data_IF_892121378400
#
_entry.id   IF_892121378400
#
_cell.length_a   1.000
_cell.length_b   1.000
_cell.length_c   1.000
_cell.angle_alpha   90.00
_cell.angle_beta   90.00
_cell.angle_gamma   90.00
#
_symmetry.space_group_name_H-M   'P 1'
#
loop_
_entity.id
_entity.type
_entity.pdbx_description
1 polymer ?
#
# COMPACT_ATOMS: atom_id res chain seq x y z
N UNK A 1 -16.75 -2.52 9.15
CA UNK A 1 -15.54 -1.78 8.53
C UNK A 1 -15.45 -0.79 9.44
N UNK A 2 -14.31 -0.61 9.83
CA UNK A 2 -13.46 0.30 10.78
C UNK A 2 -12.65 1.47 10.16
N UNK A 3 -12.50 2.10 10.18
CA UNK A 3 -11.28 3.46 9.60
C UNK A 3 -10.51 2.84 10.59
N UNK A 4 -8.88 2.78 9.72
CA UNK A 4 -7.52 3.11 9.54
C UNK A 4 -6.98 4.01 9.92
N UNK A 5 -6.04 3.79 11.04
CA UNK A 5 -5.01 4.98 11.51
C UNK A 5 -3.94 4.77 11.62
N UNK A 6 -3.27 4.42 9.75
CA UNK A 6 -2.09 4.02 9.56
C UNK A 6 -1.94 2.62 9.42
N UNK A 7 -1.13 2.34 8.55
CA UNK A 7 -0.53 0.61 8.02
C UNK A 7 0.10 -0.09 9.38
N UNK A 8 1.06 1.27 9.96
CA UNK A 8 1.83 0.04 11.54
C UNK A 8 0.40 0.15 12.25
N UNK A 9 -0.36 0.95 12.28
CA UNK A 9 -1.33 0.66 13.85
C UNK A 9 -2.52 -0.63 13.17
N UNK A 10 -2.67 -0.35 11.81
CA UNK A 10 -3.89 -1.19 11.57
C UNK A 10 -2.85 -2.70 11.50
N UNK A 11 -1.67 -2.50 11.50
CA UNK A 11 -0.52 -3.83 11.57
C UNK A 11 -0.85 -4.79 13.21
N UNK A 12 -0.74 -3.49 13.60
CA UNK A 12 -0.84 -4.25 15.20
C UNK A 12 -2.11 -4.64 16.17
N UNK A 13 -3.05 -3.89 15.23
CA UNK A 13 -4.27 -4.62 15.52
C UNK A 13 -4.91 -5.66 15.10
N UNK A 14 -4.20 -6.08 13.79
CA UNK A 14 -4.44 -7.29 13.44
C UNK A 14 -3.43 -8.74 14.09
N UNK A 15 -2.24 -8.02 14.22
CA UNK A 15 -1.40 -9.02 15.27
C UNK A 15 -2.06 -9.17 16.36
N UNK A 16 -2.75 -8.13 17.18
CA UNK A 16 -3.18 -8.40 18.59
C UNK A 16 -4.59 -9.36 18.18
N UNK A 17 -5.03 -9.27 17.36
CA UNK A 17 -6.35 -10.12 16.89
C UNK A 17 -7.64 -9.09 17.60
N UNK A 18 -7.06 -7.86 17.37
CA UNK A 18 -8.35 -6.84 17.63
C UNK A 18 -8.83 -6.52 16.06
N UNK A 19 -8.45 -6.74 15.20
CA UNK A 19 -9.08 -6.74 13.80
C UNK A 19 -8.90 -8.16 13.25
N UNK A 20 -10.11 -8.53 12.49
CA UNK A 20 -9.59 -9.71 11.74
C UNK A 20 -9.06 -9.72 10.57
N UNK A 21 -8.89 -8.68 10.22
CA UNK A 21 -8.70 -8.16 8.45
C UNK A 21 -8.06 -6.87 8.79
N UNK A 22 -7.05 -6.24 7.70
CA UNK A 22 -6.97 -5.23 7.56
C UNK A 22 -6.15 -4.87 6.29
N UNK A 23 -6.32 -3.73 5.87
CA UNK A 23 -6.17 -3.66 4.23
C UNK A 23 -4.73 -2.59 4.60
N UNK A 24 -3.92 -2.76 4.34
CA UNK A 24 -2.16 -2.27 4.82
C UNK A 24 -1.27 -2.32 3.63
N UNK A 25 -0.74 -0.94 4.04
CA UNK A 25 1.16 -1.51 2.59
C UNK A 25 1.92 -2.30 3.49
N UNK A 26 2.37 -3.23 2.71
CA UNK A 26 3.17 -4.19 2.57
C UNK A 26 4.40 -4.36 2.95
N UNK A 27 5.19 -3.46 2.32
CA UNK A 27 6.63 -3.04 3.11
C UNK A 27 6.29 -2.77 4.59
N UNK A 28 5.69 -2.28 5.37
CA UNK A 28 4.84 -1.64 6.51
C UNK A 28 4.72 -3.25 7.22
N UNK A 29 4.14 -3.62 6.90
CA UNK A 29 3.56 -5.34 7.52
C UNK A 29 4.99 -5.76 7.53
N UNK A 30 5.66 -6.16 6.38
CA UNK A 30 6.98 -6.88 5.93
C UNK A 30 7.80 -6.76 7.31
N UNK A 31 8.13 -5.57 7.68
CA UNK A 31 9.00 -4.78 8.69
C UNK A 31 8.33 -5.42 10.53
N UNK A 32 7.26 -5.69 9.99
CA UNK A 32 6.31 -5.74 11.17
C UNK A 32 7.04 -7.40 11.98
N UNK A 33 6.59 -8.24 10.51
CA UNK A 33 6.18 -10.08 10.32
C UNK A 33 7.97 -10.07 10.85
N UNK A 34 8.97 -9.43 10.03
CA UNK A 34 10.43 -9.59 10.40
C UNK A 34 10.48 -9.69 12.18
N UNK A 35 9.84 -8.90 12.59
CA UNK A 35 10.02 -8.61 14.18
C UNK A 35 8.83 -9.69 14.86
N UNK A 36 8.86 -10.80 14.41
CA UNK A 36 7.91 -11.66 14.80
C UNK A 36 6.37 -11.44 15.11
N UNK A 37 5.92 -10.00 14.45
CA UNK A 37 4.27 -9.95 14.18
C UNK A 37 3.99 -11.51 13.66
N UNK A 38 2.63 -11.51 13.81
CA UNK A 38 2.25 -13.00 13.55
C UNK A 38 1.08 -12.45 12.18
N UNK A 39 1.84 -11.96 10.89
CA UNK A 39 0.78 -11.34 10.34
C UNK A 39 1.09 -11.99 8.78
N UNK A 40 -0.06 -11.90 7.84
CA UNK A 40 0.58 -12.55 6.48
C UNK A 40 -0.40 -11.58 5.65
N UNK A 41 -0.26 -11.57 4.07
CA UNK A 41 -0.78 -11.20 3.37
C UNK A 41 -2.13 -11.99 2.45
N UNK A 42 -2.98 -11.97 2.38
CA UNK A 42 -4.08 -12.96 2.12
C UNK A 42 -4.77 -12.42 0.60
N UNK A 43 -3.75 -11.24 0.01
CA UNK A 43 -3.77 -10.97 -1.47
C UNK A 43 -3.38 -9.19 -1.55
N UNK A 44 -2.68 -9.24 -2.43
CA UNK A 44 -2.61 -8.29 -2.91
C UNK A 44 -2.94 -7.08 -4.13
N UNK A 45 -3.55 -5.67 -3.30
CA UNK A 45 -4.28 -4.92 -4.70
C UNK A 45 -3.32 -4.41 -5.48
N UNK A 46 -2.09 -3.60 -4.57
CA UNK A 46 -1.56 -2.59 -5.66
C UNK A 46 -0.28 -3.49 -6.33
N UNK A 47 -0.27 -3.95 -7.14
CA UNK A 47 1.00 -4.85 -8.09
C UNK A 47 2.20 -3.81 -8.20
N UNK A 48 2.01 -2.50 -8.41
CA UNK A 48 2.73 -1.39 -8.56
C UNK A 48 2.66 -0.48 -7.44
N UNK A 49 3.56 0.36 -6.93
CA UNK A 49 2.67 1.12 -6.06
C UNK A 49 3.00 2.57 -6.96
N UNK A 50 1.87 3.30 -6.42
CA UNK A 50 1.48 4.60 -7.02
C UNK A 50 1.83 5.82 -6.26
N UNK A 51 2.75 5.65 -5.15
CA UNK A 51 3.14 6.58 -4.02
C UNK A 51 4.12 7.12 -4.93
N UNK A 52 3.82 8.36 -4.71
CA UNK A 52 4.97 9.80 -4.94
C UNK A 52 4.92 10.93 -4.40
N UNK A 53 6.26 11.53 -5.06
CA UNK A 53 6.22 13.01 -4.12
C UNK A 53 5.77 14.07 -4.74
N UNK A 54 4.66 15.02 -4.68
CA UNK A 54 4.03 15.98 -4.82
C UNK A 54 4.01 17.25 -4.12
N UNK A 55 3.52 18.05 -5.19
CA UNK A 55 3.83 19.47 -5.16
C UNK A 55 3.15 20.33 -6.33
N UNK A 56 2.57 21.53 -5.61
CA UNK A 56 1.47 22.21 -6.72
C UNK A 56 2.36 22.42 -8.13
N UNK A 57 1.59 22.88 -9.06
CA UNK A 57 1.95 22.80 -10.69
C UNK A 57 2.73 24.24 -10.19
N UNK A 58 2.65 25.62 -9.44
CA UNK A 58 3.42 26.31 -9.45
C UNK A 58 4.04 26.36 -8.52
N UNK A 59 4.60 25.48 -8.23
CA UNK A 59 5.86 25.68 -7.34
C UNK A 59 7.02 24.92 -8.42
N UNK A 60 6.64 24.36 -9.51
CA UNK A 60 7.55 24.06 -10.96
C UNK A 60 8.30 22.87 -9.75
N UNK A 61 7.95 21.62 -9.38
CA UNK A 61 8.81 20.53 -8.66
C UNK A 61 8.23 19.34 -10.09
N UNK A 62 9.52 19.45 -10.91
CA UNK A 62 9.41 18.06 -12.15
C UNK A 62 10.36 17.24 -12.30
N UNK A 63 11.57 17.50 -11.10
CA UNK A 63 12.94 16.37 -10.92
C UNK A 63 13.10 16.62 -9.10
N UNK A 64 13.77 14.89 -8.43
CA UNK A 64 13.82 14.79 -7.73
C UNK A 64 14.41 16.30 -7.04
N UNK A 65 15.56 16.79 -7.60
CA UNK A 65 16.18 17.61 -6.82
C UNK A 65 15.97 19.38 -6.90
N UNK A 66 14.06 19.49 -7.46
CA UNK A 66 13.74 20.68 -7.19
C UNK A 66 12.71 20.75 -5.84
N UNK A 67 13.15 20.00 -4.60
CA UNK A 67 12.69 19.92 -3.29
C UNK A 67 13.99 20.57 -2.49
N UNK A 68 14.69 20.87 -3.19
CA UNK A 68 16.06 21.46 -2.45
C UNK A 68 15.16 22.74 -1.68
N UNK A 69 15.85 23.21 -0.72
CA UNK A 69 15.26 24.15 0.63
C UNK A 69 13.76 24.03 0.17
N UNK A 70 12.99 23.27 -0.35
CA UNK A 70 11.16 22.84 0.28
C UNK A 70 10.53 22.15 1.50
N UNK A 71 9.59 22.35 1.64
CA UNK A 71 8.87 21.87 2.89
C UNK A 71 8.26 20.27 2.43
N UNK A 72 8.86 19.44 2.95
CA UNK A 72 8.57 17.91 2.81
C UNK A 72 6.94 17.30 3.87
N UNK A 73 5.42 17.08 3.51
CA UNK A 73 5.01 16.44 4.16
C UNK A 73 4.96 15.50 4.37
N UNK A 74 5.03 14.88 6.34
CA UNK A 74 4.54 13.30 5.91
C UNK A 74 3.94 12.56 7.06
N UNK A 75 3.73 12.10 7.12
CA UNK A 75 2.89 11.19 7.69
C UNK A 75 3.61 9.50 8.67
N UNK A 76 3.97 10.63 10.16
CA UNK A 76 4.68 9.43 11.15
C UNK A 76 4.28 8.23 11.43
N UNK A 77 5.33 7.28 11.11
CA UNK A 77 4.66 5.39 11.02
C UNK A 77 3.89 4.94 9.53
N UNK A 78 4.04 5.93 8.68
CA UNK A 78 2.86 5.72 7.49
C UNK A 78 4.35 4.94 6.30
N UNK A 79 3.86 4.57 5.05
CA UNK A 79 4.27 4.01 4.17
C UNK A 79 5.55 5.05 3.51
N UNK A 80 5.42 6.27 3.53
CA UNK A 80 5.75 7.13 2.97
C UNK A 80 7.46 7.57 3.44
N UNK A 81 6.91 7.85 4.87
CA UNK A 81 8.56 7.74 5.79
C UNK A 81 9.37 6.50 5.52
N UNK A 82 9.30 5.21 5.42
CA UNK A 82 9.81 4.22 5.43
C UNK A 82 10.22 4.03 3.83
N UNK A 83 9.59 4.32 3.10
CA UNK A 83 10.49 4.62 1.67
C UNK A 83 11.35 5.84 1.34
N UNK A 84 11.45 6.55 2.24
CA UNK A 84 12.12 8.03 2.17
C UNK A 84 13.62 7.73 1.98
N UNK A 85 14.19 7.23 2.72
CA UNK A 85 15.78 6.38 3.00
C UNK A 85 15.91 6.07 1.31
N UNK A 86 15.12 4.98 0.97
CA UNK A 86 15.76 4.64 -0.75
C UNK A 86 15.20 5.62 -1.58
N UNK A 87 13.99 6.54 -1.48
CA UNK A 87 13.96 7.59 -2.54
C UNK A 87 15.72 8.71 -2.56
N UNK A 88 15.79 9.24 -1.19
CA UNK A 88 16.62 9.92 -1.15
C UNK A 88 18.44 9.30 -1.47
N UNK A 89 18.49 7.51 -1.02
CA UNK A 89 19.57 6.84 -1.94
C UNK A 89 19.73 6.91 -3.20
N UNK A 90 18.54 6.78 -3.90
CA UNK A 90 18.56 6.80 -5.44
C UNK A 90 18.69 7.97 -6.55
N UNK A 91 18.24 9.40 -5.43
CA UNK A 91 18.35 10.68 -6.05
C UNK A 91 19.82 11.26 -5.51
N UNK A 92 20.21 10.83 -4.76
CA UNK A 92 21.48 11.42 -4.23
C UNK A 92 21.22 12.61 -3.19
N UNK A 93 19.98 12.89 -2.96
CA UNK A 93 19.64 13.85 -1.79
C UNK A 93 19.82 13.84 -0.49
N UNK A 94 20.02 14.52 0.06
CA UNK A 94 20.03 14.43 2.47
C UNK A 94 19.38 14.84 2.53
N UNK A 95 18.84 14.26 3.57
CA UNK A 95 18.09 14.50 4.86
C UNK A 95 17.91 16.37 4.73
N UNK A 96 19.54 17.02 5.25
CA UNK A 96 19.73 18.48 5.36
C UNK A 96 19.56 19.22 4.19
N UNK A 97 18.89 18.55 2.96
CA UNK A 97 18.30 19.90 1.48
C UNK A 97 16.91 20.19 1.67
N UNK A 98 16.07 19.62 3.10
CA UNK A 98 14.91 20.17 2.92
C UNK A 98 14.32 19.78 4.51
N UNK A 99 13.07 20.28 4.35
CA UNK A 99 12.91 20.69 5.93
C UNK A 99 11.12 19.62 6.12
N UNK A 100 11.58 18.67 6.73
CA UNK A 100 10.14 17.58 6.71
C UNK A 100 9.62 18.31 7.91
N UNK A 101 8.06 17.86 7.67
CA UNK A 101 6.60 18.50 8.78
C UNK A 101 5.71 17.15 8.81
N UNK A 102 5.09 16.86 9.74
CA UNK A 102 4.69 15.58 9.95
C UNK A 102 3.33 15.66 9.93
N UNK A 103 2.35 15.16 9.63
CA UNK A 103 0.75 15.67 9.47
C UNK A 103 -0.15 14.17 9.10
N UNK A 104 -1.92 14.38 9.36
CA UNK A 104 -2.35 13.22 8.88
C UNK A 104 -2.21 12.94 7.75
N UNK A 105 -3.43 11.87 7.30
CA UNK A 105 -3.52 11.51 5.94
C UNK A 105 -4.39 13.11 5.21
N UNK A 106 -5.56 13.58 6.06
CA UNK A 106 -6.06 14.71 5.32
C UNK A 106 -5.27 16.14 5.03
N UNK A 107 -4.14 15.89 6.00
CA UNK A 107 -2.96 17.09 5.89
C UNK A 107 -2.30 17.01 4.57
N UNK A 108 -2.18 15.98 4.03
CA UNK A 108 -1.60 15.48 2.83
C UNK A 108 -2.07 15.57 1.63
N UNK A 109 -3.27 15.21 1.49
CA UNK A 109 -4.51 15.48 0.38
C UNK A 109 -4.64 16.93 0.11
N UNK A 110 -4.07 17.98 1.05
CA UNK A 110 -3.92 19.35 0.90
C UNK A 110 -2.64 19.81 0.34
N UNK A 111 -1.87 18.84 0.16
CA UNK A 111 -0.13 19.03 -0.05
C UNK A 111 0.74 18.56 -1.51
N UNK A 112 -0.74 18.04 -2.59
CA UNK A 112 -0.62 18.02 -3.48
C UNK A 112 -0.38 16.25 -4.22
N UNK A 113 -0.43 16.02 -5.45
CA UNK A 113 -0.70 15.38 -6.20
C UNK A 113 1.03 14.71 -7.43
N UNK A 114 1.00 13.44 -7.39
CA UNK A 114 2.01 12.39 -7.97
C UNK A 114 3.28 12.81 -9.29
N UNK A 115 3.80 12.56 -8.72
CA UNK A 115 5.32 11.37 -9.44
C UNK A 115 6.32 11.11 -9.08
N UNK A 116 6.53 9.58 -9.40
CA UNK A 116 8.16 9.39 -9.59
C UNK A 116 8.30 7.27 -9.44
N UNK A 117 8.51 6.92 -10.54
CA UNK A 117 8.36 5.93 -10.88
C UNK A 117 9.79 4.80 -9.86
N UNK A 118 8.92 4.23 -8.79
CA UNK A 118 9.54 3.11 -7.84
C UNK A 118 8.52 2.21 -8.14
N UNK A 119 9.35 1.08 -7.99
CA UNK A 119 8.50 -0.77 -8.56
C UNK A 119 8.44 -1.02 -7.05
N UNK A 120 7.23 -1.28 -6.35
CA UNK A 120 7.34 -1.98 -5.62
C UNK A 120 5.66 -2.45 -5.46
N UNK A 121 5.15 -3.85 -4.79
CA UNK A 121 3.62 -4.07 -4.40
C UNK A 121 3.75 -2.97 -3.27
N UNK A 122 2.12 -2.06 -3.03
CA UNK A 122 1.98 -1.24 -1.92
C UNK A 122 1.07 -1.68 -1.24
N UNK A 123 -0.70 -1.75 -1.17
CA UNK A 123 -1.43 -2.43 -0.41
C UNK A 123 -2.23 -3.62 -0.96
N UNK A 124 -2.52 -4.26 0.40
CA UNK A 124 -3.20 -5.83 0.28
C UNK A 124 -3.71 -5.74 1.56
N UNK A 125 -4.68 -7.31 1.52
CA UNK A 125 -4.87 -7.64 2.11
C UNK A 125 -4.16 -8.34 3.71
N UNK A 126 -4.21 -8.38 4.95
CA UNK A 126 -4.21 -9.09 5.72
C UNK A 126 -4.70 -9.60 6.89
N UNK A 127 -4.41 -10.67 7.36
CA UNK A 127 -4.75 -11.68 8.55
C UNK A 127 -3.89 -11.95 9.31
N UNK A 128 -4.16 -12.47 10.61
CA UNK A 128 -2.94 -13.11 11.57
C UNK A 128 -2.85 -14.69 11.31
N UNK A 129 -1.46 -15.34 11.20
CA UNK A 129 -1.43 -16.25 10.86
C UNK A 129 -2.50 -17.73 11.52
N UNK A 130 -2.97 -17.72 12.79
CA UNK A 130 -3.46 -18.68 12.97
C UNK A 130 -5.12 -18.89 12.24
N UNK A 131 -5.49 -18.04 11.60
CA UNK A 131 -6.94 -17.64 11.05
C UNK A 131 -6.48 -18.80 9.59
N UNK A 132 -5.23 -18.96 9.17
CA UNK A 132 -4.50 -19.86 8.29
C UNK A 132 -5.09 -21.32 8.38
N UNK A 133 -4.84 -21.80 10.07
CA UNK A 133 -5.29 -22.56 10.61
C UNK A 133 -6.52 -22.82 11.05
N UNK A 134 -6.99 -22.05 11.73
CA UNK A 134 -7.98 -21.97 12.76
C UNK A 134 -9.68 -22.14 11.52
N UNK A 135 -9.31 -21.09 10.71
CA UNK A 135 -10.69 -20.57 9.79
C UNK A 135 -10.21 -20.60 8.58
N UNK A 136 -9.41 -21.42 7.67
CA UNK A 136 -9.31 -21.02 6.25
C UNK A 136 -10.55 -20.57 5.16
N UNK A 137 -12.04 -21.29 5.60
CA UNK A 137 -12.90 -21.26 4.65
C UNK A 137 -13.13 -19.36 4.90
N UNK A 138 -13.26 -18.82 6.10
CA UNK A 138 -13.51 -17.31 6.11
C UNK A 138 -12.59 -16.79 5.50
N UNK A 139 -11.63 -17.57 5.41
CA UNK A 139 -10.12 -16.26 4.78
C UNK A 139 -10.62 -16.43 2.99
N UNK A 140 -11.00 -17.51 2.58
CA UNK A 140 -11.52 -17.47 1.44
C UNK A 140 -12.96 -17.08 1.05
N UNK A 141 -13.69 -16.90 2.16
CA UNK A 141 -14.99 -16.05 1.77
C UNK A 141 -14.77 -14.73 1.75
N UNK A 142 -13.83 -14.45 2.54
CA UNK A 142 -13.57 -12.58 1.91
C UNK A 142 -13.06 -12.38 1.21
N UNK A 143 -12.03 -13.17 0.94
CA UNK A 143 -10.86 -12.99 -0.74
C UNK A 143 -12.15 -13.12 -1.87
N UNK A 144 -13.10 -13.71 -1.98
CA UNK A 144 -14.16 -14.40 -2.82
C UNK A 144 -14.78 -12.83 -2.78
N UNK A 145 -15.46 -12.20 -2.05
CA UNK A 145 -16.08 -11.44 -1.71
C UNK A 145 -15.50 -9.99 -2.39
N UNK A 146 -14.23 -9.33 -2.04
CA UNK A 146 -13.86 -9.08 -2.36
C UNK A 146 -12.65 -8.83 -3.49
N UNK A 147 -12.76 -9.76 -4.32
CA UNK A 147 -12.07 -10.19 -5.75
C UNK A 147 -13.49 -9.95 -6.54
N UNK A 148 -14.57 -10.06 -6.34
CA UNK A 148 -16.01 -9.63 -6.72
C UNK A 148 -16.03 -8.10 -6.77
N UNK A 149 -15.84 -7.70 -5.89
CA UNK A 149 -16.12 -5.64 -6.02
C UNK A 149 -15.15 -5.53 -6.43
N UNK A 150 -13.76 -5.69 -6.25
CA UNK A 150 -12.72 -4.66 -7.17
C UNK A 150 -12.96 -5.28 -8.94
N UNK A 151 -13.45 -6.48 -9.17
CA UNK A 151 -13.89 -6.65 -10.55
C UNK A 151 -15.14 -5.93 -11.20
N UNK A 152 -16.29 -6.15 -9.47
CA UNK A 152 -17.71 -4.82 -10.00
C UNK A 152 -17.36 -3.92 -10.43
N UNK A 153 -15.99 -3.28 -9.48
CA UNK A 153 -15.89 -1.90 -9.77
C UNK A 153 -15.11 -1.30 -10.38
N UNK A 154 -14.31 -2.39 -11.01
CA UNK A 154 -13.81 -1.76 -12.27
C UNK A 154 -14.38 -1.79 -13.33
N UNK A 155 -15.04 -2.60 -13.72
CA UNK A 155 -16.48 -2.43 -14.71
C UNK A 155 -17.14 -1.38 -14.38
N UNK A 156 -17.77 -1.02 -13.14
CA UNK A 156 -18.38 -0.12 -12.90
C UNK A 156 -17.74 1.43 -12.35
N UNK A 157 -16.79 1.79 -12.49
CA UNK A 157 -16.28 2.81 -11.34
C UNK A 157 -17.27 3.67 -10.68
N UNK A 158 -17.91 4.32 -11.52
CA UNK A 158 -19.16 5.47 -11.26
C UNK A 158 -20.00 4.60 -9.87
N UNK A 159 -20.58 3.64 -10.44
CA UNK A 159 -21.58 2.60 -9.33
C UNK A 159 -20.51 2.56 -7.76
N UNK A 160 -19.61 2.56 -8.29
CA UNK A 160 -18.58 1.79 -7.33
C UNK A 160 -18.19 3.18 -6.00
N UNK A 161 -17.88 4.10 -7.02
CA UNK A 161 -17.50 5.84 -6.45
C UNK A 161 -18.99 6.34 -5.62
N UNK A 162 -20.02 5.88 -6.35
CA UNK A 162 -21.62 6.24 -5.68
C UNK A 162 -22.03 5.57 -4.33
N UNK A 163 -21.76 4.11 -4.51
CA UNK A 163 -21.85 2.96 -3.27
C UNK A 163 -20.42 3.49 -2.44
N UNK A 164 -19.42 4.00 -2.39
CA UNK A 164 -18.90 4.09 -1.88
C UNK A 164 -18.74 5.92 -0.79
N UNK A 165 -19.47 6.43 -1.72
CA UNK A 165 -20.36 7.77 -0.79
C UNK A 165 -21.41 7.46 0.09
N UNK A 166 -22.35 6.62 -0.79
CA UNK A 166 -23.81 5.65 0.24
C UNK A 166 -22.88 5.47 1.59
N UNK A 167 -22.09 4.82 1.69
CA UNK A 167 -21.18 3.73 2.72
C UNK A 167 -20.62 5.16 3.79
N UNK A 168 -20.04 6.33 2.95
CA UNK A 168 -19.49 7.19 3.78
C UNK A 168 -19.12 8.28 3.22
N UNK A 169 -20.40 9.38 3.33
CA UNK A 169 -20.67 10.79 2.95
C UNK A 169 -19.16 11.31 2.88
N UNK A 170 -18.40 11.24 4.22
CA UNK A 170 -16.96 12.24 4.18
C UNK A 170 -16.33 11.58 3.43
N UNK A 171 -15.88 10.74 3.09
CA UNK A 171 -14.78 9.85 1.74
C UNK A 171 -14.41 11.17 0.33
N UNK A 172 -14.73 12.02 0.42
CA UNK A 172 -14.36 13.25 -0.73
C UNK A 172 -15.65 13.50 -1.43
N UNK A 173 -14.85 14.21 -2.69
CA UNK A 173 -15.82 14.44 -3.87
C UNK A 173 -15.56 13.85 -4.94
N UNK A 174 -16.69 13.60 -5.54
CA UNK A 174 -17.35 12.13 -6.30
C UNK A 174 -16.36 12.23 -7.39
N UNK A 175 -15.80 13.59 -7.82
CA UNK A 175 -15.28 13.74 -9.31
C UNK A 175 -13.75 13.18 -8.98
N UNK A 176 -13.15 14.25 -7.99
CA UNK A 176 -11.65 13.29 -7.61
C UNK A 176 -11.80 11.94 -6.99
N UNK A 177 -12.74 11.20 -5.95
CA UNK A 177 -12.73 9.68 -6.02
C UNK A 177 -12.84 9.20 -7.35
N UNK A 178 -13.78 9.91 -8.57
CA UNK A 178 -13.59 8.64 -10.09
C UNK A 178 -12.65 8.95 -10.79
N UNK A 179 -12.04 9.84 -10.63
CA UNK A 179 -10.79 10.45 -11.51
C UNK A 179 -9.24 9.38 -10.76
N UNK A 180 -9.44 9.27 -9.51
CA UNK A 180 -8.26 8.72 -8.20
C UNK A 180 -8.72 7.32 -8.35
N UNK A 181 -9.79 6.73 -8.66
CA UNK A 181 -10.00 5.49 -9.24
C UNK A 181 -9.76 4.56 -10.55
N UNK A 182 -10.09 5.78 -11.68
CA UNK A 182 -9.49 5.26 -12.83
C UNK A 182 -7.72 5.58 -12.90
N UNK A 183 -6.89 6.57 -12.53
CA UNK A 183 -5.55 6.52 -12.12
C UNK A 183 -4.97 5.16 -11.91
N UNK A 184 -5.63 4.85 -10.48
CA UNK A 184 -5.15 3.37 -9.68
C UNK A 184 -5.66 2.57 -10.77
N UNK A 185 -6.84 1.89 -11.16
CA UNK A 185 -6.79 0.20 -11.80
C UNK A 185 -5.61 0.33 -12.59
N UNK A 186 -5.12 1.06 -13.33
CA UNK A 186 -3.81 0.39 -13.95
C UNK A 186 -2.35 -0.46 -13.22
N UNK A 187 -2.98 -0.36 -11.20
CA UNK A 187 -1.56 -0.77 -10.93
C UNK A 187 -2.36 -2.11 -10.05
N UNK A 188 -3.72 -2.23 -10.59
CA UNK A 188 -4.45 -3.39 -9.53
C UNK A 188 -3.96 -4.56 -10.54
N UNK A 189 -3.54 -4.44 -12.02
CA UNK A 189 -2.82 -5.67 -12.49
C UNK A 189 -1.27 -5.39 -12.40
N UNK A 190 -0.56 -6.47 -12.44
CA UNK A 190 0.89 -6.95 -12.96
C UNK A 190 1.35 -7.11 -13.75
N UNK A 191 0.62 -6.06 -15.37
CA UNK A 191 1.41 -6.57 -16.72
C UNK A 191 0.97 -7.31 -17.58
N UNK A 192 -0.09 -8.09 -16.87
CA UNK A 192 -0.73 -9.83 -16.87
C UNK A 192 -0.01 -10.25 -16.39
N UNK A 193 1.04 -10.44 -15.63
CA UNK A 193 1.50 -11.71 -14.80
C UNK A 193 0.88 -12.61 -13.74
N UNK A 194 -0.34 -11.74 -13.40
CA UNK A 194 -0.92 -12.34 -12.50
C UNK A 194 -2.57 -12.54 -13.27
N UNK A 195 -3.04 -13.47 -12.96
CA UNK A 195 -4.29 -14.14 -13.55
C UNK A 195 -5.54 -13.70 -13.12
N UNK A 196 -5.23 -13.21 -12.39
CA UNK A 196 -6.65 -12.76 -11.43
C UNK A 196 -6.04 -11.45 -9.90
N UNK A 197 -7.06 -10.63 -10.50
CA UNK A 197 -6.98 -9.35 -8.89
C UNK A 197 -6.30 -9.72 -7.64
N UNK A 198 -5.22 -9.54 -6.66
CA UNK A 198 -4.58 -9.53 -5.59
C UNK A 198 -3.97 -10.97 -5.57
N UNK A 199 -3.87 -11.50 -6.74
CA UNK A 199 -2.72 -12.33 -6.70
C UNK A 199 -1.42 -11.93 -7.27
N UNK A 200 -0.27 -12.28 -6.60
CA UNK A 200 0.70 -11.61 -6.56
C UNK A 200 1.83 -12.65 -6.95
N UNK A 201 2.91 -12.39 -8.02
CA UNK A 201 3.93 -13.47 -9.00
C UNK A 201 4.94 -13.76 -7.53
N UNK A 202 5.42 -15.07 -7.65
CA UNK A 202 6.71 -15.01 -6.67
C UNK A 202 7.71 -14.01 -7.03
N UNK A 203 8.24 -13.91 -8.12
CA UNK A 203 9.29 -12.98 -8.60
C UNK A 203 9.28 -11.53 -8.00
N UNK A 204 7.97 -11.28 -8.15
CA UNK A 204 7.37 -9.83 -8.46
C UNK A 204 7.55 -9.61 -6.60
N UNK A 205 7.29 -10.47 -5.89
CA UNK A 205 7.40 -10.77 -3.74
C UNK A 205 8.71 -10.95 -4.04
N UNK A 206 9.69 -11.34 -4.70
CA UNK A 206 10.81 -11.62 -4.05
C UNK A 206 12.11 -10.31 -4.49
N UNK A 207 11.66 -10.00 -5.76
CA UNK A 207 11.89 -8.40 -6.06
C UNK A 207 11.61 -7.42 -4.98
N UNK A 208 10.23 -7.38 -4.78
CA UNK A 208 9.88 -6.33 -3.75
C UNK A 208 11.25 -6.72 -2.16
N UNK A 209 11.24 -7.58 -1.89
CA UNK A 209 11.73 -8.28 -0.51
C UNK A 209 13.09 -7.52 -1.11
N UNK A 210 13.99 -8.04 -1.93
CA UNK A 210 15.24 -7.70 -2.33
C UNK A 210 14.90 -5.99 -1.98
N UNK A 211 14.62 -5.21 -2.98
CA UNK A 211 14.46 -3.87 -2.87
C UNK A 211 14.49 -3.00 -1.14
N UNK A 212 13.75 -3.80 -0.53
CA UNK A 212 13.59 -3.32 0.97
C UNK A 212 14.32 -3.38 1.25
N UNK A 213 15.04 -4.68 1.48
CA UNK A 213 16.07 -4.94 2.12
C UNK A 213 17.47 -4.12 1.61
N UNK A 214 17.46 -3.53 0.40
CA UNK A 214 18.89 -3.13 -0.29
C UNK A 214 18.64 -1.69 -0.14
N UNK A 215 17.39 -1.19 -0.11
CA UNK A 215 17.40 0.60 0.22
C UNK A 215 16.38 0.59 1.03
N UNK A 216 15.30 -0.27 1.89
CA UNK A 216 14.05 -0.20 2.20
C UNK A 216 14.52 0.26 3.54
N UNK A 217 15.70 -0.75 3.89
CA UNK A 217 15.98 -1.14 5.87
C UNK A 217 15.53 -1.91 6.16
N UNK A 218 14.74 -2.97 5.34
CA UNK A 218 14.27 -4.19 5.86
C UNK A 218 15.35 -4.78 6.29
N UNK A 219 15.48 -5.90 7.40
CA UNK A 219 16.25 -6.46 7.78
C UNK A 219 16.76 -7.60 6.95
N UNK A 220 17.65 -8.20 6.67
CA UNK A 220 18.31 -8.91 5.43
C UNK A 220 17.89 -10.47 5.51
N UNK A 221 17.74 -10.88 6.69
CA UNK A 221 16.78 -11.75 7.48
C UNK A 221 15.82 -12.34 6.22
N UNK A 222 14.84 -11.03 6.12
CA UNK A 222 13.67 -11.45 4.89
C UNK A 222 14.24 -11.90 3.60
N UNK A 223 15.20 -11.76 3.07
CA UNK A 223 15.76 -12.49 1.54
C UNK A 223 15.72 -13.87 1.96
N UNK A 224 15.41 -14.22 2.84
CA UNK A 224 16.02 -16.13 3.15
C UNK A 224 14.37 -16.86 2.85
N UNK A 225 13.29 -16.04 3.09
CA UNK A 225 11.89 -16.85 2.63
C UNK A 225 10.90 -15.40 2.00
N UNK A 226 11.15 -15.27 1.30
CA UNK A 226 9.62 -14.35 0.56
C UNK A 226 8.42 -14.85 0.68
N UNK A 227 8.12 -16.04 0.41
CA UNK A 227 6.96 -16.87 0.95
C UNK A 227 6.47 -16.43 2.78
N UNK A 228 7.00 -16.70 3.36
CA UNK A 228 6.68 -15.90 4.46
C UNK A 228 5.84 -14.55 4.81
N UNK A 229 5.64 -13.49 3.78
CA UNK A 229 4.96 -12.84 3.82
C UNK A 229 3.65 -12.55 2.90
N UNK A 230 3.32 -13.60 2.29
CA UNK A 230 1.97 -13.09 1.51
C UNK A 230 1.92 -15.03 1.26
N UNK A 231 0.31 -15.27 1.27
CA UNK A 231 -0.15 -16.67 0.15
C UNK A 231 -1.27 -16.37 -0.84
N UNK A 232 -1.48 -16.96 -1.74
CA UNK A 232 -2.02 -16.90 -2.75
C UNK A 232 -3.37 -18.00 -3.03
N UNK A 233 -3.29 -18.93 -2.08
CA UNK A 233 -4.33 -20.17 -1.91
C UNK A 233 -5.58 -19.44 -1.79
N UNK A 234 -5.94 -18.72 -0.97
CA UNK A 234 -7.31 -18.24 -1.00
C UNK A 234 -8.13 -17.42 -1.94
N UNK A 235 -7.37 -17.07 -2.86
CA UNK A 235 -7.75 -16.14 -4.07
C UNK A 235 -9.03 -17.40 -4.59
N UNK A 236 -9.85 -16.82 -5.48
CA UNK A 236 -10.75 -17.19 -6.20
C UNK A 236 -9.79 -18.33 -7.56
N UNK A 237 -10.08 -18.97 -8.07
CA UNK A 237 -9.09 -19.54 -8.91
C UNK A 237 -9.81 -19.10 -10.31
#
# INVERSE_FOLDING_TARGET
IQEGRGSGTTTQAVAAKTALFGYVDLPTMMRAAVKGAPVIATGVLLQKTPMSVMGFADRNIRKPEDIKGKIVATTPGGSNEQIWPLFLKKTGLKESDFRTVSGDAQTKLNAVFADYGINLVSSGIITHKDVLKDNPDLIRRFMTANTKAVVGAVKDPQGAVDAMLKANPKAGKRDTLLEGFEQTTQFYADGGKSPHPFQINDQTMTDTVSNMVEYGGLEAVAKKDPKAYYINDFLPK
#
